data_IF_168733339556
#
_entry.id   IF_168733339556
#
_cell.length_a   1.000
_cell.length_b   1.000
_cell.length_c   1.000
_cell.angle_alpha   90.00
_cell.angle_beta   90.00
_cell.angle_gamma   90.00
#
_symmetry.space_group_name_H-M   'P 1'
#
loop_
_entity.id
_entity.type
_entity.pdbx_description
1 polymer ?
#
# COMPACT_ATOMS: atom_id res chain seq x y z
N UNK A 1 -10.90 16.10 -7.56
CA UNK A 1 -11.51 15.18 -7.76
C UNK A 1 -10.84 13.93 -7.30
N UNK A 2 -11.80 12.47 -6.59
CA UNK A 2 -11.72 11.05 -7.05
C UNK A 2 -12.21 10.40 -7.90
N UNK A 3 -11.27 10.47 -8.93
CA UNK A 3 -12.08 9.91 -9.90
C UNK A 3 -12.01 8.18 -9.69
N UNK A 4 -13.36 7.69 -10.09
CA UNK A 4 -13.76 6.09 -9.96
C UNK A 4 -12.94 5.37 -9.72
N UNK A 5 -12.28 4.52 -8.44
CA UNK A 5 -11.52 3.85 -8.47
C UNK A 5 -11.75 2.34 -9.08
N UNK A 6 -11.02 1.80 -9.98
CA UNK A 6 -11.54 0.60 -10.68
C UNK A 6 -12.07 -0.71 -9.86
N UNK A 7 -13.41 -0.81 -9.92
CA UNK A 7 -13.85 -1.81 -9.27
C UNK A 7 -13.17 -3.65 -9.71
N UNK A 8 -12.51 -3.94 -8.88
CA UNK A 8 -11.97 -5.14 -9.16
C UNK A 8 -13.21 -6.11 -9.55
N UNK A 9 -12.29 -7.26 -10.99
CA UNK A 9 -12.94 -8.41 -11.31
C UNK A 9 -12.13 -9.18 -10.43
N UNK A 10 -13.37 -10.79 -9.93
CA UNK A 10 -12.54 -11.92 -9.74
C UNK A 10 -11.23 -12.53 -9.83
N UNK A 11 -10.98 -12.42 -10.90
CA UNK A 11 -9.45 -13.01 -12.07
C UNK A 11 -8.50 -11.80 -11.76
N UNK A 12 -8.94 -10.60 -11.14
CA UNK A 12 -7.77 -9.80 -11.20
C UNK A 12 -7.61 -9.42 -9.21
N UNK A 13 -6.48 -10.42 -9.21
CA UNK A 13 -6.06 -10.60 -7.63
C UNK A 13 -5.37 -9.55 -6.74
N UNK A 14 -3.94 -9.03 -7.88
CA UNK A 14 -3.72 -7.74 -7.84
C UNK A 14 -4.53 -6.30 -7.45
N UNK A 15 -5.59 -6.28 -8.56
CA UNK A 15 -6.42 -5.32 -8.55
C UNK A 15 -7.41 -5.27 -7.01
N UNK A 16 -7.87 -6.29 -6.80
CA UNK A 16 -8.39 -6.64 -5.52
C UNK A 16 -7.82 -6.39 -4.07
N UNK A 17 -5.78 -6.19 -3.84
CA UNK A 17 -5.09 -6.19 -3.05
C UNK A 17 -5.22 -4.24 -2.79
N UNK A 18 -5.13 -3.78 -4.39
CA UNK A 18 -5.41 -2.18 -4.78
C UNK A 18 -6.56 -1.52 -3.52
N UNK A 19 -7.41 -2.27 -4.43
CA UNK A 19 -9.05 -2.07 -4.04
C UNK A 19 -9.02 -1.87 -2.28
N UNK A 20 -8.43 -3.41 -2.13
CA UNK A 20 -8.89 -3.78 -0.23
C UNK A 20 -8.52 -1.97 0.58
N UNK A 21 -6.82 -1.68 0.21
CA UNK A 21 -6.55 -0.62 0.84
C UNK A 21 -6.61 1.01 0.36
N UNK A 22 -7.59 0.90 -1.19
CA UNK A 22 -8.19 1.99 -1.43
C UNK A 22 -9.50 2.16 -0.09
N UNK A 23 -9.80 0.71 -0.25
CA UNK A 23 -11.63 0.91 0.79
C UNK A 23 -11.14 1.30 1.77
N UNK A 24 -9.78 1.07 2.55
CA UNK A 24 -9.27 1.27 4.20
C UNK A 24 -9.26 2.99 3.69
N UNK A 25 -8.19 3.56 3.01
CA UNK A 25 -7.75 4.72 3.01
C UNK A 25 -8.71 5.48 3.51
N UNK A 26 -9.62 5.21 1.54
CA UNK A 26 -10.79 6.78 1.37
C UNK A 26 -11.56 6.72 2.25
N UNK A 27 -11.85 6.49 3.71
CA UNK A 27 -12.72 6.00 4.45
C UNK A 27 -11.45 8.15 5.59
N UNK A 28 -10.54 8.27 5.35
CA UNK A 28 -10.12 9.21 5.96
C UNK A 28 -9.43 10.68 4.88
N UNK A 29 -9.65 11.37 5.70
CA UNK A 29 -8.68 12.54 4.91
C UNK A 29 -7.36 12.41 4.64
N UNK A 30 -6.89 12.90 3.77
CA UNK A 30 -5.46 13.13 3.81
C UNK A 30 -4.66 14.37 3.66
N UNK A 31 -5.47 15.21 4.39
CA UNK A 31 -5.63 16.41 4.78
C UNK A 31 -5.00 16.38 6.16
N UNK A 32 -3.67 16.74 6.48
CA UNK A 32 -3.08 16.51 8.00
C UNK A 32 -2.66 15.33 8.07
N UNK A 33 -2.20 14.71 7.64
CA UNK A 33 -2.14 12.95 7.32
C UNK A 33 -1.50 12.37 6.34
N UNK A 34 -0.51 12.04 5.82
CA UNK A 34 0.24 11.97 5.01
C UNK A 34 0.91 10.21 4.78
N UNK A 35 0.35 9.32 6.40
CA UNK A 35 0.40 7.72 6.11
C UNK A 35 -0.91 7.84 5.17
N UNK A 36 -2.13 8.50 5.39
CA UNK A 36 -3.37 8.16 4.26
C UNK A 36 -3.25 8.71 2.88
N UNK A 37 -2.25 9.89 3.17
CA UNK A 37 -1.96 10.29 1.31
C UNK A 37 -0.98 9.47 0.72
N UNK A 38 -0.21 8.83 1.23
CA UNK A 38 0.82 7.66 0.66
C UNK A 38 -0.01 6.50 0.86
N UNK A 39 -0.80 5.89 1.65
CA UNK A 39 -1.61 4.70 1.67
C UNK A 39 -2.26 4.67 -0.13
N UNK A 40 -3.19 5.84 -0.36
CA UNK A 40 -3.88 6.30 -1.57
C UNK A 40 -2.96 5.99 -2.56
N UNK A 41 -1.60 7.15 -2.60
CA UNK A 41 -0.60 7.03 -3.73
C UNK A 41 -0.15 5.10 -3.97
N UNK A 42 -0.21 4.66 -3.09
CA UNK A 42 0.44 3.22 -2.76
C UNK A 42 -1.29 2.41 -4.01
N UNK A 43 -2.65 2.30 -3.00
CA UNK A 43 -3.38 1.64 -3.90
C UNK A 43 -3.45 2.12 -5.53
N UNK A 44 -3.60 3.66 -5.70
CA UNK A 44 -3.46 3.81 -7.13
C UNK A 44 -2.61 3.24 -7.88
N UNK A 45 -1.34 3.05 -7.35
CA UNK A 45 -0.39 2.81 -8.24
C UNK A 45 0.10 1.29 -8.22
N UNK A 46 -0.71 0.33 -7.34
CA UNK A 46 -1.15 -0.91 -7.22
C UNK A 46 -2.18 -0.85 -8.32
N UNK A 47 -3.16 -0.65 -8.61
CA UNK A 47 -4.16 -0.74 -9.16
C UNK A 47 -3.54 -0.92 -11.08
N UNK A 48 -2.69 0.42 -10.87
CA UNK A 48 -1.85 0.64 -12.39
C UNK A 48 -0.98 -0.43 -12.58
N UNK A 49 0.39 -1.58 -11.53
CA UNK A 49 0.55 -2.41 -11.80
C UNK A 49 -0.43 -3.69 -12.19
N UNK A 50 -1.24 -4.29 -11.61
CA UNK A 50 -2.09 -5.05 -11.94
C UNK A 50 -2.83 -4.93 -13.12
N UNK A 51 -2.72 -3.47 -14.08
CA UNK A 51 -2.83 -3.29 -15.71
C UNK A 51 -1.47 -3.78 -16.14
N UNK A 52 -0.48 -2.99 -15.89
CA UNK A 52 0.79 -3.78 -16.62
C UNK A 52 1.08 -4.81 -16.12
N UNK A 53 1.04 -5.76 -15.33
CA UNK A 53 1.52 -7.00 -15.26
C UNK A 53 0.62 -8.06 -16.25
N UNK A 54 -1.06 -7.60 -16.57
CA UNK A 54 -1.72 -8.19 -17.59
C UNK A 54 -1.45 -7.97 -19.21
N UNK A 55 -0.25 -6.97 -19.54
CA UNK A 55 0.39 -6.03 -20.56
C UNK A 55 -0.79 -5.08 -21.05
N UNK A 56 -1.82 -4.62 -20.58
CA UNK A 56 -2.69 -3.47 -20.71
C UNK A 56 -1.68 -2.12 -20.35
N UNK A 57 -1.83 -1.53 -21.32
CA UNK A 57 -1.81 -0.09 -21.22
C UNK A 57 -0.78 0.95 -20.82
N UNK A 58 0.49 -0.23 -21.14
CA UNK A 58 2.30 0.16 -20.86
C UNK A 58 3.21 -0.88 -21.14
N UNK A 59 4.21 -0.11 -21.24
CA UNK A 59 5.88 -1.25 -21.56
C UNK A 59 6.20 -1.99 -20.33
N UNK A 60 7.21 -2.88 -20.40
CA UNK A 60 8.32 -3.19 -19.55
C UNK A 60 8.90 -2.29 -18.37
N UNK A 61 9.68 -1.01 -18.83
CA UNK A 61 9.81 -0.17 -18.25
C UNK A 61 8.84 0.50 -17.30
N UNK A 62 7.50 1.09 -17.88
CA UNK A 62 6.35 1.21 -16.98
C UNK A 62 6.11 0.30 -15.64
N UNK A 63 5.98 -0.80 -15.57
CA UNK A 63 6.13 -1.96 -14.94
C UNK A 63 6.95 -1.88 -13.66
N UNK A 64 8.38 -1.92 -14.52
CA UNK A 64 9.61 -1.21 -13.31
C UNK A 64 9.16 -0.21 -12.59
N UNK A 65 8.82 0.77 -13.04
CA UNK A 65 8.58 2.46 -12.87
C UNK A 65 7.95 2.38 -11.71
N UNK A 66 6.82 1.59 -12.21
CA UNK A 66 5.52 1.74 -11.25
C UNK A 66 5.61 0.67 -9.85
N UNK A 67 6.76 -0.36 -9.98
CA UNK A 67 6.88 -0.74 -8.61
C UNK A 67 7.96 -0.02 -7.75
N UNK A 68 8.86 0.65 -8.22
CA UNK A 68 9.73 1.85 -7.28
C UNK A 68 8.97 2.59 -6.88
N UNK A 69 7.80 2.93 -7.77
CA UNK A 69 7.03 3.75 -7.06
C UNK A 69 5.95 3.15 -6.07
N UNK A 70 5.70 1.80 -5.48
CA UNK A 70 4.86 1.61 -4.52
C UNK A 70 5.93 1.36 -3.81
N UNK A 71 7.25 0.87 -3.92
CA UNK A 71 8.25 1.03 -2.90
C UNK A 71 8.47 2.02 -2.17
N UNK A 72 8.52 2.89 -3.00
CA UNK A 72 9.43 4.35 -2.44
C UNK A 72 8.08 4.53 -1.53
N UNK A 73 6.57 4.83 -2.12
CA UNK A 73 5.43 5.12 -1.35
C UNK A 73 5.63 4.58 0.16
N UNK A 74 5.74 2.83 -0.22
CA UNK A 74 5.80 1.82 0.96
C UNK A 74 6.84 2.53 2.03
N UNK A 75 7.93 2.30 1.78
CA UNK A 75 9.19 3.11 2.54
C UNK A 75 8.77 4.48 3.49
N UNK A 76 8.16 5.70 2.40
CA UNK A 76 7.75 6.63 3.53
C UNK A 76 6.67 6.14 4.29
N UNK A 77 6.00 5.35 3.84
CA UNK A 77 4.54 4.57 4.84
C UNK A 77 5.49 4.30 6.24
N UNK A 78 6.33 3.59 6.12
CA UNK A 78 7.23 2.60 7.26
C UNK A 78 7.86 3.63 8.10
N UNK A 79 8.34 4.85 7.20
CA UNK A 79 8.75 5.88 8.08
C UNK A 79 8.20 7.20 9.01
N UNK A 80 6.87 7.16 8.69
CA UNK A 80 5.90 7.92 9.33
C UNK A 80 5.24 6.98 10.22
N UNK A 81 4.90 5.82 9.84
CA UNK A 81 4.80 4.95 11.17
C UNK A 81 5.65 5.12 12.59
N UNK A 82 7.00 4.77 11.83
CA UNK A 82 7.78 5.04 12.72
C UNK A 82 8.11 6.44 13.42
N UNK A 83 8.29 7.51 13.11
CA UNK A 83 8.04 8.96 13.70
C UNK A 83 6.46 8.52 14.63
N UNK A 84 5.13 8.44 14.53
CA UNK A 84 4.31 8.10 15.06
C UNK A 84 4.66 7.15 16.31
N UNK A 85 4.82 6.30 16.28
CA UNK A 85 5.42 4.90 17.52
C UNK A 85 6.31 5.55 18.00
N UNK A 86 7.28 6.53 18.01
CA UNK A 86 7.91 7.63 18.80
C UNK A 86 7.11 7.84 19.70
N UNK A 87 6.66 9.10 19.82
CA UNK A 87 5.36 9.92 20.08
C UNK A 87 4.42 9.00 20.84
N UNK A 88 3.95 8.09 20.41
CA UNK A 88 3.28 6.87 20.83
C UNK A 88 3.59 6.17 22.32
N UNK A 89 2.88 7.05 23.45
CA UNK A 89 3.19 6.98 24.67
C UNK A 89 2.69 5.48 25.49
N UNK A 90 1.68 4.68 24.63
CA UNK A 90 1.48 3.59 25.44
C UNK A 90 2.35 2.62 24.78
N UNK A 91 3.09 1.46 25.54
CA UNK A 91 4.05 0.31 24.85
C UNK A 91 3.26 -0.08 24.28
N UNK A 92 2.25 -0.97 24.12
CA UNK A 92 1.79 -1.84 23.23
C UNK A 92 0.97 -1.33 21.98
N UNK A 93 0.64 -0.10 22.07
CA UNK A 93 0.05 0.54 20.68
C UNK A 93 1.73 0.76 19.77
N UNK A 94 2.73 1.28 20.68
CA UNK A 94 3.78 1.40 19.95
C UNK A 94 4.98 0.13 19.57
N UNK A 95 4.13 -0.89 19.90
CA UNK A 95 5.45 -2.09 19.75
C UNK A 95 4.42 -2.84 18.58
N UNK A 96 2.80 -2.37 18.65
CA UNK A 96 2.25 -3.45 17.54
C UNK A 96 2.51 -2.63 16.21
N UNK A 97 2.45 -1.17 16.25
CA UNK A 97 2.95 -0.17 15.26
C UNK A 97 4.28 -0.67 14.81
N UNK A 98 5.41 -0.70 15.26
CA UNK A 98 6.58 -1.13 14.56
C UNK A 98 6.30 -2.21 14.20
N UNK A 99 5.76 -3.59 14.69
CA UNK A 99 5.83 -4.87 14.03
C UNK A 99 5.16 -4.90 13.05
N UNK A 100 4.19 -3.85 12.83
CA UNK A 100 3.55 -4.22 11.15
C UNK A 100 4.07 -3.62 10.78
N UNK A 101 4.48 -2.06 10.47
CA UNK A 101 5.32 -1.33 9.56
C UNK A 101 6.92 -1.99 9.26
N UNK A 102 7.37 -2.82 10.24
CA UNK A 102 9.10 -3.07 9.99
C UNK A 102 9.06 -4.44 8.57
N UNK A 103 7.85 -5.09 8.43
CA UNK A 103 7.57 -6.20 7.50
C UNK A 103 7.56 -5.58 5.93
N UNK A 104 6.59 -3.98 6.16
CA UNK A 104 6.89 -3.55 5.13
C UNK A 104 8.26 -3.26 3.93
N UNK A 105 9.30 -2.68 4.58
CA UNK A 105 10.31 -2.83 3.21
C UNK A 105 11.23 -3.84 2.52
N UNK A 106 10.92 -5.04 3.55
CA UNK A 106 11.05 -6.31 3.03
C UNK A 106 10.41 -6.85 1.82
N UNK A 107 9.36 -6.57 1.71
CA UNK A 107 8.26 -6.86 1.14
C UNK A 107 7.94 -5.77 -0.25
N UNK A 108 8.38 -4.63 0.32
CA UNK A 108 8.75 -4.03 -1.38
C UNK A 108 9.83 -3.72 -1.96
N UNK A 109 10.91 -4.28 -1.03
CA UNK A 109 12.49 -5.02 -2.04
C UNK A 109 11.73 -5.94 -2.68
N UNK A 110 11.34 -7.15 -2.66
CA UNK A 110 10.69 -7.87 -3.15
C UNK A 110 9.80 -8.08 -4.06
N UNK A 111 8.84 -6.92 -4.23
CA UNK A 111 8.05 -6.04 -5.54
C UNK A 111 9.13 -5.71 -6.29
N UNK A 112 10.03 -4.80 -6.22
CA UNK A 112 11.07 -4.71 -7.09
C UNK A 112 11.61 -5.27 -7.65
N UNK A 113 11.72 -6.90 -7.40
CA UNK A 113 12.74 -7.71 -7.76
C UNK A 113 11.79 -8.52 -8.28
N UNK A 114 10.36 -8.81 -8.29
CA UNK A 114 9.61 -9.78 -9.03
C UNK A 114 8.58 -8.73 -9.71
N UNK A 115 8.76 -7.51 -9.62
CA UNK A 115 8.54 -6.74 -10.92
C UNK A 115 8.93 -6.67 -11.77
N UNK A 116 10.64 -6.99 -11.65
CA UNK A 116 11.73 -6.90 -12.91
C UNK A 116 11.72 -8.91 -13.85
N UNK A 117 11.57 -9.59 -12.80
CA UNK A 117 11.08 -11.04 -13.54
C UNK A 117 9.69 -10.93 -14.21
N UNK A 118 8.51 -10.18 -14.04
CA UNK A 118 7.54 -9.95 -14.82
C UNK A 118 7.85 -9.51 -16.34
N UNK A 119 8.43 -8.17 -15.64
CA UNK A 119 8.91 -7.26 -16.93
C UNK A 119 9.80 -8.37 -17.72
N UNK A 120 10.80 -9.12 -17.47
CA UNK A 120 11.26 -9.79 -19.09
C UNK A 120 10.25 -10.63 -19.26
N UNK A 121 9.40 -11.42 -18.41
CA UNK A 121 8.63 -12.44 -19.02
C UNK A 121 7.48 -11.49 -20.02
N UNK A 122 6.91 -10.65 -19.76
CA UNK A 122 6.14 -9.66 -20.58
C UNK A 122 6.33 -9.66 -22.22
N UNK A 123 7.50 -10.47 -22.75
CA UNK A 123 7.43 -10.87 -24.04
C UNK A 123 7.17 -12.66 -24.46
N UNK A 124 6.59 -13.49 -23.47
CA UNK A 124 6.79 -14.47 -23.66
C UNK A 124 5.47 -14.78 -22.76
N UNK A 125 4.31 -14.10 -22.55
CA UNK A 125 3.17 -14.40 -22.26
C UNK A 125 2.55 -15.44 -21.97
N UNK A 126 2.32 -16.23 -21.14
CA UNK A 126 0.99 -17.37 -21.04
C UNK A 126 2.48 -18.79 -20.84
N UNK A 127 3.53 -18.26 -21.34
CA UNK A 127 4.93 -19.56 -20.47
C UNK A 127 4.52 -19.87 -19.42
N UNK A 128 4.70 -21.26 -18.69
CA UNK A 128 4.89 -21.60 -17.32
C UNK A 128 5.44 -21.10 -16.38
N UNK A 129 6.44 -20.33 -17.14
CA UNK A 129 7.53 -18.98 -16.04
C UNK A 129 7.30 -17.83 -16.12
N UNK A 130 6.17 -17.61 -17.18
CA UNK A 130 5.31 -16.20 -16.68
C UNK A 130 3.78 -16.37 -16.15
N UNK A 131 3.39 -17.47 -15.77
CA UNK A 131 2.29 -17.58 -14.88
C UNK A 131 3.08 -17.81 -13.41
N UNK A 132 4.27 -18.91 -13.41
CA UNK A 132 4.97 -18.54 -11.72
C UNK A 132 5.35 -17.32 -11.08
N UNK A 133 5.69 -16.33 -11.98
CA UNK A 133 6.57 -15.18 -12.12
C UNK A 133 5.11 -14.08 -11.47
N UNK A 134 3.87 -13.83 -12.33
CA UNK A 134 2.69 -14.08 -12.16
C UNK A 134 2.22 -13.96 -10.52
N UNK A 135 1.95 -15.45 -9.98
CA UNK A 135 1.38 -15.46 -8.64
C UNK A 135 2.45 -15.29 -7.54
N UNK A 136 3.60 -15.27 -8.08
CA UNK A 136 4.86 -14.97 -6.79
C UNK A 136 4.75 -13.06 -6.70
N UNK A 137 4.35 -12.41 -7.67
CA UNK A 137 3.77 -11.43 -7.84
C UNK A 137 2.98 -10.93 -6.70
N UNK A 138 1.57 -11.96 -7.20
CA UNK A 138 0.77 -11.31 -6.97
C UNK A 138 0.59 -11.66 -5.07
N UNK A 139 0.96 -13.07 -4.71
CA UNK A 139 1.32 -13.34 -3.14
C UNK A 139 2.25 -11.85 -2.58
N UNK A 140 3.27 -11.84 -3.15
CA UNK A 140 4.14 -10.11 -2.71
C UNK A 140 2.78 -8.90 -3.06
N UNK A 141 2.32 -8.55 -3.85
CA UNK A 141 1.27 -7.37 -3.79
C UNK A 141 0.55 -7.75 -2.93
N UNK A 142 -0.60 -9.09 -2.66
CA UNK A 142 -1.48 -9.00 -1.66
C UNK A 142 -0.71 -8.74 0.04
N UNK A 143 0.38 -9.20 0.49
CA UNK A 143 0.92 -9.33 1.27
C UNK A 143 1.82 -7.67 1.96
N UNK A 144 1.95 -6.76 0.59
CA UNK A 144 2.17 -5.38 0.86
C UNK A 144 0.96 -4.31 0.85
N UNK A 145 -0.18 -4.43 0.56
CA UNK A 145 -1.57 -3.68 0.45
C UNK A 145 -1.90 -4.18 2.23
N UNK A 146 -1.86 -5.82 2.43
CA UNK A 146 -2.45 -6.27 3.75
C UNK A 146 -1.35 -5.19 4.85
N UNK A 147 -0.12 -5.27 5.00
CA UNK A 147 1.05 -4.62 6.06
C UNK A 147 0.81 -3.12 5.88
N UNK A 148 0.56 -2.79 4.89
CA UNK A 148 0.13 -1.20 4.97
C UNK A 148 -1.35 -0.73 5.32
N UNK A 149 -2.44 -1.69 5.22
CA UNK A 149 -3.33 -1.49 6.08
C UNK A 149 -3.07 -1.98 6.99
N UNK A 150 -2.83 -2.80 7.98
CA UNK A 150 -2.56 -3.06 9.54
C UNK A 150 -1.36 -1.78 10.10
N UNK A 151 -0.71 -1.04 8.88
CA UNK A 151 0.20 0.08 9.51
C UNK A 151 -1.05 1.04 9.77
N UNK A 152 -1.47 1.40 9.20
CA UNK A 152 -3.28 2.52 8.69
C UNK A 152 -3.86 2.17 10.02
N UNK A 153 -4.52 0.77 10.31
CA UNK A 153 -4.91 0.59 11.67
C UNK A 153 -4.40 1.02 12.65
N UNK A 154 -2.96 0.64 12.95
CA UNK A 154 -2.30 0.33 13.99
C UNK A 154 -1.83 2.05 14.59
N UNK A 155 -1.30 2.75 13.57
CA UNK A 155 -1.44 4.36 13.39
C UNK A 155 -2.60 5.04 13.73
N UNK A 156 -3.88 5.41 13.59
CA UNK A 156 -4.86 5.66 13.85
C UNK A 156 -5.27 5.49 15.44
N UNK A 157 -4.84 3.75 15.92
CA UNK A 157 -4.88 3.34 17.24
C UNK A 157 -3.62 3.90 18.34
N UNK A 158 -2.44 4.09 17.87
CA UNK A 158 -1.57 4.71 18.45
C UNK A 158 -1.48 6.64 18.43
N UNK A 159 -2.33 6.99 17.36
CA UNK A 159 -2.68 8.94 17.10
C UNK A 159 -3.34 9.13 18.84
N UNK A 160 -4.30 8.48 19.12
CA UNK A 160 -4.84 8.34 20.24
C UNK A 160 -3.89 9.02 21.80
N UNK A 161 -2.68 8.41 21.79
CA UNK A 161 -1.79 8.24 22.93
C UNK A 161 -0.54 9.11 22.48
N UNK A 162 -0.40 10.15 21.67
CA UNK A 162 0.84 10.74 21.38
C UNK A 162 1.09 11.78 22.48
N UNK A 163 2.27 11.93 22.79
CA UNK A 163 2.88 12.77 23.74
C UNK A 163 2.89 13.75 23.83
N UNK A 164 1.95 14.79 24.69
CA UNK A 164 1.55 15.82 24.80
C UNK A 164 2.68 17.06 24.18
N UNK A 165 3.63 17.26 24.96
CA UNK A 165 5.03 18.11 24.56
C UNK A 165 5.36 17.88 23.31
N UNK A 166 5.61 17.22 22.31
CA UNK A 166 5.76 16.40 21.21
C UNK A 166 5.69 17.31 20.17
N UNK A 167 4.85 18.19 20.18
CA UNK A 167 4.62 19.04 18.69
C UNK A 167 3.93 18.37 17.86
N UNK A 168 3.92 16.35 17.57
CA UNK A 168 3.66 16.08 16.92
C UNK A 168 1.84 16.06 16.57
N UNK A 169 1.37 16.38 15.58
CA UNK A 169 0.07 16.21 15.16
C UNK A 169 0.05 15.08 13.59
N UNK A 170 -1.27 14.54 13.55
CA UNK A 170 -1.36 13.91 12.70
C UNK A 170 -3.43 13.67 12.34
N UNK A 171 -3.65 13.85 12.07
CA UNK A 171 -5.48 13.74 11.87
C UNK A 171 -5.89 12.99 11.24
N UNK A 172 -7.28 12.38 12.17
CA UNK A 172 -7.42 11.22 11.69
C UNK A 172 -9.13 11.92 11.24
N UNK A 173 -9.40 12.63 10.43
CA UNK A 173 -10.81 12.79 9.93
C UNK A 173 -11.47 12.01 8.88
N UNK A 174 -12.66 11.65 9.42
CA UNK A 174 -13.14 10.55 9.02
C UNK A 174 -14.54 11.60 7.62
N UNK A 175 -14.06 10.86 6.28
CA UNK A 175 -15.01 11.47 5.16
C UNK A 175 -16.10 11.17 4.70
N UNK A 176 -17.40 10.48 5.31
CA UNK A 176 -18.26 10.04 5.10
C UNK A 176 -19.19 9.39 6.48
N UNK A 177 -20.34 10.12 6.90
CA UNK A 177 -20.63 9.17 8.06
C UNK A 177 -20.36 7.45 7.80
N UNK A 178 -21.26 6.97 8.87
CA UNK A 178 -21.65 5.14 8.72
C UNK A 178 -23.03 4.70 8.69
N UNK A 179 -23.90 5.93 8.21
CA UNK A 179 -25.19 6.27 7.73
C UNK A 179 -25.86 6.40 6.28
N UNK A 180 -24.63 6.50 5.49
CA UNK A 180 -24.95 7.21 4.05
C UNK A 180 -23.81 5.47 3.26
N UNK A 181 -25.21 4.63 2.76
CA UNK A 181 -24.54 3.74 1.64
C UNK A 181 -25.13 4.88 0.05
#
# INVERSE_FOLDING_TARGET
>A
DEAAFPTPQANQPIMMAAHALHMEAKQWSSKDNDIIAAAKKMALLMAKLSQLVRGEGGSKKDLIATAKSIAESSEEVTRLAKKLAAECTDKQMRKNLLQVCERIPTIGTQLKILSTVKATMLGAQGSKEDQEATEMLVGNAQNLMQAVKETVRAAEAASIKIRVDSGYTIRWLRRRPWYTS
#
